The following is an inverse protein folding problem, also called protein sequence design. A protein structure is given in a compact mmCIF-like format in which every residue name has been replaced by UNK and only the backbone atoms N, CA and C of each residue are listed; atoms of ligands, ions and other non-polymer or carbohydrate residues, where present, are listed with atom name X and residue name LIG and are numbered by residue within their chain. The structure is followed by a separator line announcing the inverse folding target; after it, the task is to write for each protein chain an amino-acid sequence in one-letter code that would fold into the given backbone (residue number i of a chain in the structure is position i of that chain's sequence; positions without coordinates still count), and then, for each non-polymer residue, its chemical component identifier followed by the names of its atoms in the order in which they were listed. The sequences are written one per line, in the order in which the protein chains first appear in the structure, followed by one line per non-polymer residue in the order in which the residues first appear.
data_IF_266602046121
#
_entry.id   IF_266602046121
#
_cell.length_a   1.000
_cell.length_b   1.000
_cell.length_c   1.000
_cell.angle_alpha   90.00
_cell.angle_beta   90.00
_cell.angle_gamma   90.00
#
_symmetry.space_group_name_H-M   'P 1'
#
loop_
_entity.id
_entity.type
_entity.pdbx_description
1 polymer ?
#
# COMPACT_ATOMS: atom_id res chain seq x y z
N UNK A 1 15.82 18.28 -7.81
CA UNK A 1 14.61 18.47 -6.70
C UNK A 1 13.70 18.53 -7.15
N UNK A 2 13.57 19.64 -8.37
CA UNK A 2 12.39 20.12 -8.60
C UNK A 2 11.10 18.62 -9.57
N UNK A 3 11.41 18.02 -9.94
CA UNK A 3 11.57 16.67 -10.71
C UNK A 3 10.85 15.90 -8.55
N UNK A 4 11.43 15.80 -7.77
CA UNK A 4 10.95 15.32 -6.79
C UNK A 4 9.49 16.03 -5.80
N UNK A 5 9.70 17.15 -5.96
CA UNK A 5 8.63 17.99 -6.02
C UNK A 5 7.08 17.80 -6.54
N UNK A 6 7.12 18.11 -8.04
CA UNK A 6 6.35 17.33 -8.52
C UNK A 6 5.55 16.35 -8.66
N UNK A 7 6.45 15.28 -8.47
CA UNK A 7 6.22 13.55 -8.23
C UNK A 7 5.19 13.57 -7.03
N UNK A 8 5.74 14.56 -5.49
CA UNK A 8 5.01 14.15 -4.33
C UNK A 8 3.81 15.26 -4.60
N UNK A 9 3.66 16.24 -5.47
CA UNK A 9 1.89 17.08 -5.05
C UNK A 9 1.26 16.16 -6.63
N UNK A 10 1.65 15.57 -7.23
CA UNK A 10 0.78 14.39 -7.74
C UNK A 10 0.73 12.95 -7.37
N UNK A 11 1.18 12.89 -6.26
CA UNK A 11 1.45 11.46 -5.39
C UNK A 11 -0.32 11.66 -4.34
N UNK A 12 0.12 13.25 -3.45
CA UNK A 12 -0.41 13.99 -3.29
C UNK A 12 -1.85 13.98 -3.72
N UNK A 13 -1.97 14.70 -4.68
CA UNK A 13 -3.47 14.95 -5.83
C UNK A 13 -4.11 13.16 -5.66
N UNK A 14 -3.09 12.47 -6.27
CA UNK A 14 -3.69 10.93 -6.47
C UNK A 14 -4.60 10.45 -4.83
N UNK A 15 -3.14 10.65 -3.54
CA UNK A 15 -4.24 10.14 -2.86
C UNK A 15 -5.51 10.99 -2.09
N UNK A 16 -5.09 12.01 -2.36
CA UNK A 16 -6.53 12.73 -1.91
C UNK A 16 -7.64 12.55 -2.66
N UNK A 17 -7.42 11.98 -4.48
CA UNK A 17 -8.47 11.39 -4.85
C UNK A 17 -9.22 9.95 -4.80
N UNK A 18 -8.33 9.22 -4.58
CA UNK A 18 -8.13 8.42 -4.27
C UNK A 18 -9.52 7.70 -2.91
N UNK A 19 -9.07 8.58 -1.68
CA UNK A 19 -9.73 8.79 -0.26
C UNK A 19 -11.59 9.42 -0.88
N UNK A 20 -10.93 10.33 -1.71
CA UNK A 20 -12.70 11.05 -2.23
C UNK A 20 -13.61 10.15 -2.77
N UNK A 21 -12.61 9.54 -3.16
CA UNK A 21 -13.14 7.99 -4.66
C UNK A 21 -13.88 6.68 -3.43
N UNK A 22 -13.24 7.05 -2.23
CA UNK A 22 -13.32 6.23 -1.30
C UNK A 22 -13.00 4.13 -1.63
N UNK A 23 -12.02 4.47 -2.35
CA UNK A 23 -11.31 3.40 -2.82
C UNK A 23 -10.72 2.61 -1.47
N UNK A 24 -9.95 3.32 -0.78
CA UNK A 24 -9.41 2.46 0.37
C UNK A 24 -10.48 1.95 1.31
N UNK A 25 -11.29 2.66 1.77
CA UNK A 25 -12.60 1.81 2.26
C UNK A 25 -13.62 1.11 1.42
N UNK A 26 -13.64 1.02 0.14
CA UNK A 26 -14.27 -0.43 -0.84
C UNK A 26 -12.85 -1.75 -0.64
N UNK A 27 -11.81 -1.90 -0.44
CA UNK A 27 -10.66 -2.63 -0.90
C UNK A 27 -10.90 -3.01 0.84
N UNK A 28 -11.28 -2.23 2.03
CA UNK A 28 -10.94 -2.95 3.33
C UNK A 28 -12.10 -3.41 3.34
N UNK A 29 -13.77 -3.17 2.44
CA UNK A 29 -14.30 -4.11 3.03
C UNK A 29 -14.41 -5.31 2.03
N UNK A 30 -14.07 -5.25 0.86
CA UNK A 30 -13.52 -6.47 -0.09
C UNK A 30 -12.55 -7.45 0.81
N UNK A 31 -11.76 -6.81 1.25
CA UNK A 31 -10.36 -7.95 2.03
C UNK A 31 -11.04 -8.20 3.50
N UNK A 32 -12.09 -7.58 4.20
CA UNK A 32 -12.22 -8.07 4.93
C UNK A 32 -14.01 -9.11 4.98
N UNK A 33 -14.26 -8.93 3.88
CA UNK A 33 -15.27 -9.95 3.04
C UNK A 33 -14.28 -10.97 2.73
N UNK A 34 -13.28 -11.21 2.44
CA UNK A 34 -12.92 -12.36 2.06
C UNK A 34 -11.78 -12.93 2.65
N UNK A 35 -11.02 -12.19 3.42
CA UNK A 35 -10.06 -12.56 4.46
C UNK A 35 -10.21 -12.33 5.99
N UNK A 36 -10.10 -13.28 6.57
CA UNK A 36 -10.71 -13.65 8.25
C UNK A 36 -9.55 -13.73 9.09
N UNK A 37 -8.46 -14.00 8.30
CA UNK A 37 -6.96 -14.10 8.97
C UNK A 37 -6.39 -13.40 8.91
N UNK A 38 -5.37 -12.75 10.05
CA UNK A 38 -4.16 -11.35 9.45
C UNK A 38 -3.30 -12.68 8.88
N UNK A 39 -3.00 -13.72 9.02
CA UNK A 39 -1.88 -14.52 8.54
C UNK A 39 -2.15 -14.62 6.43
N UNK A 40 -3.52 -14.75 6.05
CA UNK A 40 -3.56 -15.05 5.29
C UNK A 40 -3.39 -13.20 4.19
N UNK A 41 -3.89 -12.01 5.28
CA UNK A 41 -3.37 -10.87 4.89
C UNK A 41 -2.49 -10.45 4.47
N UNK A 42 -1.59 -11.23 5.50
CA UNK A 42 -0.59 -11.12 4.99
C UNK A 42 0.42 -11.07 3.99
N UNK A 43 0.10 -12.49 3.71
CA UNK A 43 0.53 -13.40 2.41
C UNK A 43 -0.24 -12.72 1.51
N UNK A 44 -1.12 -12.25 0.79
CA UNK A 44 -2.05 -12.12 -0.32
C UNK A 44 -1.36 -10.74 -0.77
N UNK A 45 -0.95 -9.94 0.70
CA UNK A 45 -0.43 -8.38 1.00
C UNK A 45 1.16 -8.42 0.34
N UNK A 46 1.79 -9.82 0.94
CA UNK A 46 3.13 -9.33 -0.04
C UNK A 46 3.15 -10.20 -1.26
N UNK A 47 2.12 -10.69 -1.81
CA UNK A 47 2.06 -10.91 -3.07
C UNK A 47 1.90 -10.09 -4.12
N UNK A 48 1.02 -9.29 -3.84
CA UNK A 48 0.70 -8.08 -4.32
C UNK A 48 1.54 -7.48 -4.16
N UNK A 49 2.57 -6.83 -3.51
CA UNK A 49 3.43 -5.67 -2.61
C UNK A 49 4.72 -6.42 -3.78
N UNK A 50 5.14 -7.44 -3.96
CA UNK A 50 6.01 -7.86 -5.16
C UNK A 50 5.55 -7.87 -6.47
N UNK A 51 4.34 -7.90 -7.01
CA UNK A 51 3.78 -7.88 -7.98
C UNK A 51 3.98 -6.47 -8.83
N UNK A 52 3.96 -5.64 -7.80
CA UNK A 52 3.57 -3.91 -8.02
C UNK A 52 5.02 -3.73 -7.67
N UNK A 53 5.84 -4.17 -6.61
CA UNK A 53 7.24 -3.79 -6.77
C UNK A 53 8.25 -3.95 -7.98
N UNK A 54 7.80 -5.27 -8.73
CA UNK A 54 8.08 -5.67 -10.53
C UNK A 54 7.85 -4.17 -11.32
N UNK A 55 6.82 -3.34 -10.94
CA UNK A 55 6.07 -2.54 -12.23
C UNK A 55 6.31 -1.26 -12.16
N UNK A 56 6.25 -1.03 -10.54
CA UNK A 56 6.16 0.58 -10.24
C UNK A 56 7.28 0.87 -9.70
N UNK A 57 8.67 2.03 -9.39
CA UNK A 57 9.25 2.56 -9.04
C UNK A 57 9.20 2.84 -7.62
N UNK A 58 9.93 2.70 -6.61
CA UNK A 58 9.81 2.42 -5.52
C UNK A 58 9.50 3.68 -4.39
N UNK A 59 9.54 5.09 -4.69
CA UNK A 59 9.50 6.08 -4.29
C UNK A 59 7.54 6.43 -4.42
N UNK A 60 7.19 5.93 -5.48
CA UNK A 60 5.58 5.97 -6.48
C UNK A 60 5.15 5.17 -5.65
N UNK A 61 5.18 4.04 -5.69
CA UNK A 61 4.33 2.69 -5.17
C UNK A 61 4.23 2.50 -3.29
N UNK A 62 5.34 3.56 -2.61
CA UNK A 62 5.28 3.56 -1.37
C UNK A 62 4.42 5.03 -0.94
N UNK A 63 4.55 6.04 -1.67
CA UNK A 63 3.63 6.85 -1.59
C UNK A 63 1.68 6.74 -1.50
N UNK A 64 1.98 5.85 -2.65
CA UNK A 64 0.21 5.67 -3.08
C UNK A 64 -0.06 4.27 -2.14
N UNK A 65 0.69 3.39 -1.89
CA UNK A 65 0.43 2.27 -1.53
C UNK A 65 0.09 2.21 0.24
N UNK A 66 1.22 2.75 0.55
CA UNK A 66 1.20 3.13 2.31
C UNK A 66 -0.59 3.73 3.43
N UNK A 67 -0.79 4.99 2.46
CA UNK A 67 -2.23 5.39 2.86
C UNK A 67 -3.51 4.58 3.08
N UNK A 68 -3.02 3.25 2.06
CA UNK A 68 -4.37 2.57 1.73
C UNK A 68 -3.74 0.93 2.50
N UNK A 69 -2.68 0.58 2.99
CA UNK A 69 -2.32 -0.58 3.36
C UNK A 69 -2.65 0.02 5.17
N UNK A 70 -1.82 0.90 5.73
CA UNK A 70 -2.24 1.12 6.86
C UNK A 70 -3.67 1.22 7.64
N UNK A 71 -4.66 1.75 7.19
CA UNK A 71 -6.04 1.21 7.37
C UNK A 71 -6.54 -0.28 7.60
N UNK A 72 -6.25 -1.00 6.19
CA UNK A 72 -6.05 -1.99 5.99
C UNK A 72 -5.52 -2.94 7.36
N UNK A 73 -4.04 -2.57 7.84
CA UNK A 73 -3.72 -3.56 8.61
C UNK A 73 -3.86 -3.14 10.16
N UNK A 74 -4.10 -2.34 10.56
CA UNK A 74 -4.71 -1.49 11.53
C UNK A 74 -5.94 -2.50 11.57
N UNK A 75 -6.98 -2.08 10.59
CA UNK A 75 -8.32 -3.34 10.30
C UNK A 75 -7.75 -5.07 10.96
N UNK A 76 -6.92 -5.25 10.77
CA UNK A 76 -6.08 -6.67 10.96
C UNK A 76 -5.45 -7.14 12.56
N UNK A 77 -5.29 -5.88 13.34
CA UNK A 77 -4.60 -5.41 14.56
C UNK A 77 -2.95 -5.52 13.98
N UNK A 78 -2.29 -4.98 12.69
CA UNK A 78 -0.94 -5.41 12.83
C UNK A 78 -0.08 -4.32 12.97
N UNK A 79 0.49 -4.09 13.77
CA UNK A 79 1.51 -3.13 13.55
C UNK A 79 1.79 -2.13 12.92
N UNK A 80 1.47 -1.06 12.49
CA UNK A 80 2.38 -0.26 11.13
C UNK A 80 3.60 -0.31 11.10
N UNK A 81 4.58 -0.42 12.09
CA UNK A 81 6.22 -1.02 11.95
C UNK A 81 6.66 -1.78 10.79
N UNK A 82 5.35 -2.83 11.65
CA UNK A 82 5.66 -4.05 10.96
C UNK A 82 5.19 -4.08 9.11
N UNK A 83 4.04 -3.27 8.90
CA UNK A 83 3.95 -3.14 7.85
C UNK A 83 4.24 -2.41 6.81
N UNK A 84 5.00 -1.31 7.42
CA UNK A 84 5.99 -0.42 6.94
C UNK A 84 7.47 -1.14 6.53
N UNK A 85 7.92 -2.23 7.18
CA UNK A 85 8.99 -3.29 7.47
C UNK A 85 8.33 -4.01 5.83
N UNK A 86 7.47 -4.66 6.21
CA UNK A 86 6.91 -5.67 5.46
C UNK A 86 6.73 -4.68 3.26
N UNK A 87 6.26 -3.42 3.25
CA UNK A 87 6.27 -2.84 2.25
C UNK A 87 7.54 -2.25 1.48
N UNK A 88 8.65 -2.08 2.38
CA UNK A 88 9.73 -1.16 1.96
C UNK A 88 10.54 -2.74 1.89
N UNK A 89 10.50 -4.37 2.45
CA UNK A 89 11.06 -5.08 2.10
C UNK A 89 10.46 -5.71 0.20
N UNK A 90 9.49 -6.10 0.40
CA UNK A 90 9.10 -6.54 -0.94
C UNK A 90 9.00 -5.52 -2.24
N UNK A 91 8.95 -4.18 -1.93
CA UNK A 91 9.02 -3.31 -3.08
C UNK A 91 10.38 -3.90 -3.39
N UNK A 92 11.65 -3.37 -2.46
CA UNK A 92 12.70 -3.51 -2.33
C UNK A 92 13.23 -4.87 -3.49
N UNK A 93 12.37 -5.70 -2.89
CA UNK A 93 12.95 -7.49 -3.54
C UNK A 93 11.85 -7.14 -5.01
N UNK A 94 10.74 -6.32 -5.15
CA UNK A 94 9.99 -6.70 -6.69
C UNK A 94 10.89 -5.95 -7.50
N UNK A 95 11.62 -4.66 -7.12
CA UNK A 95 12.75 -3.82 -8.09
C UNK A 95 14.09 -4.60 -8.72
N UNK A 96 14.69 -5.72 -8.00
CA UNK A 96 15.62 -6.50 -8.09
C UNK A 96 15.11 -7.27 -9.66
#
# INVERSE_FOLDING_TARGET
VGAVLILLSCAMGLTSYLVDAQIPDQLLAFVKRSIHSPLVFLLVLNGVLLVLGSVLEIFSAIVVLTPLVIPLGAAFGIHPVHLGVIILANLELGFL
#
